data_IF_025957818836
#
_entry.id   IF_025957818836
#
_cell.length_a   1.000
_cell.length_b   1.000
_cell.length_c   1.000
_cell.angle_alpha   90.00
_cell.angle_beta   90.00
_cell.angle_gamma   90.00
#
_symmetry.space_group_name_H-M   'P 1'
#
loop_
_entity.id
_entity.type
_entity.pdbx_description
1 polymer ?
#
# COMPACT_ATOMS: atom_id res chain seq x y z
N UNK A 1 -11.18 -26.59 -30.08
CA UNK A 1 -11.61 -24.95 -29.99
C UNK A 1 -11.30 -24.85 -29.13
N UNK A 2 -10.58 -23.27 -28.81
CA UNK A 2 -9.54 -22.47 -27.74
C UNK A 2 -10.54 -21.41 -27.76
N UNK A 3 -11.18 -21.28 -26.57
CA UNK A 3 -12.34 -20.29 -26.53
C UNK A 3 -11.34 -18.55 -26.02
N UNK A 4 -11.78 -17.75 -26.80
CA UNK A 4 -11.44 -16.19 -26.48
C UNK A 4 -10.75 -15.99 -25.42
N UNK A 5 -11.77 -16.24 -24.71
CA UNK A 5 -11.47 -16.10 -23.06
C UNK A 5 -9.79 -16.78 -22.35
N UNK A 6 -9.49 -17.82 -23.00
CA UNK A 6 -8.32 -18.53 -22.73
C UNK A 6 -7.04 -18.18 -23.53
N UNK A 7 -7.14 -16.83 -24.17
CA UNK A 7 -6.23 -16.21 -25.28
C UNK A 7 -5.75 -15.33 -24.23
N UNK A 8 -6.95 -14.36 -23.71
CA UNK A 8 -6.55 -13.27 -22.91
C UNK A 8 -5.36 -13.45 -21.39
N UNK A 9 -6.26 -14.84 -20.47
CA UNK A 9 -5.32 -15.21 -20.06
C UNK A 9 -4.02 -15.19 -19.90
N UNK A 10 -4.05 -15.88 -21.13
CA UNK A 10 -2.55 -15.84 -21.38
C UNK A 10 -1.36 -14.67 -21.24
N UNK A 11 -2.38 -12.93 -21.99
CA UNK A 11 -1.43 -11.84 -21.99
C UNK A 11 -1.48 -11.47 -20.36
N UNK A 12 -2.11 -11.94 -19.75
CA UNK A 12 -2.35 -11.55 -17.56
C UNK A 12 -1.86 -12.36 -17.07
N UNK A 13 -0.68 -13.20 -17.93
CA UNK A 13 0.10 -14.17 -16.77
C UNK A 13 1.34 -13.30 -16.11
N UNK A 14 0.54 -12.09 -15.60
CA UNK A 14 1.62 -11.26 -14.47
C UNK A 14 1.80 -12.75 -13.19
N UNK A 15 3.24 -12.67 -12.78
CA UNK A 15 3.47 -13.17 -11.44
C UNK A 15 3.07 -12.30 -10.81
N UNK A 16 1.60 -12.22 -10.09
CA UNK A 16 1.58 -11.37 -8.88
C UNK A 16 2.16 -12.16 -7.91
N UNK A 17 3.39 -11.38 -7.46
CA UNK A 17 4.22 -11.35 -6.25
C UNK A 17 4.03 -10.64 -5.27
N UNK A 18 2.53 -11.66 -4.97
CA UNK A 18 2.10 -11.13 -3.37
C UNK A 18 3.38 -10.82 -2.49
N UNK A 19 4.08 -9.62 -2.67
CA UNK A 19 4.46 -8.94 -1.89
C UNK A 19 3.18 -8.44 -0.91
N UNK A 20 3.18 -8.68 0.74
CA UNK A 20 2.55 -8.63 1.96
C UNK A 20 2.49 -6.82 1.89
N UNK A 21 2.00 -5.96 1.57
CA UNK A 21 2.17 -4.47 2.34
C UNK A 21 1.72 -4.77 3.51
N UNK A 22 3.36 -4.26 4.40
CA UNK A 22 2.87 -4.18 5.59
C UNK A 22 3.20 -2.96 6.04
N UNK A 23 2.86 -2.10 7.26
CA UNK A 23 3.60 -1.09 7.43
C UNK A 23 3.92 -1.15 9.03
N UNK A 24 5.30 -0.93 8.99
CA UNK A 24 5.85 -1.16 10.60
C UNK A 24 5.28 -0.60 11.66
N UNK A 25 5.65 -0.83 12.87
CA UNK A 25 5.05 -0.79 13.87
C UNK A 25 3.90 -0.79 14.06
N UNK A 26 2.86 -1.23 13.68
CA UNK A 26 1.36 -1.52 13.81
C UNK A 26 1.08 -0.20 13.21
N UNK A 27 1.17 0.38 12.07
CA UNK A 27 0.78 1.43 10.75
C UNK A 27 -0.67 0.25 9.92
N UNK A 28 -1.21 1.00 9.88
CA UNK A 28 -2.41 0.49 8.58
C UNK A 28 -2.13 0.87 7.23
N UNK A 29 -2.22 -0.03 6.49
CA UNK A 29 -2.23 0.10 4.93
C UNK A 29 -3.29 0.43 4.27
N UNK A 30 -3.14 1.92 3.83
CA UNK A 30 -4.63 2.87 3.24
C UNK A 30 -4.03 2.67 1.84
N UNK A 31 -3.04 2.82 1.20
CA UNK A 31 -2.79 2.69 0.03
C UNK A 31 -1.16 2.64 -0.58
N UNK A 32 -1.27 2.50 -1.90
CA UNK A 32 -0.16 2.09 -2.20
C UNK A 32 0.35 3.33 -3.70
N UNK A 33 1.11 3.08 -3.72
CA UNK A 33 1.94 4.31 -4.81
C UNK A 33 1.78 6.00 -4.27
N UNK A 34 2.93 5.84 -2.97
CA UNK A 34 3.35 7.65 -2.84
C UNK A 34 4.44 7.41 -2.98
N UNK A 35 4.57 9.32 -3.50
CA UNK A 35 5.84 9.91 -3.44
C UNK A 35 6.13 10.49 -1.95
N UNK A 36 5.29 10.79 -1.41
CA UNK A 36 5.30 11.37 -0.08
C UNK A 36 4.50 11.68 0.90
N UNK A 37 4.54 11.48 2.35
CA UNK A 37 3.01 11.22 2.86
C UNK A 37 1.63 12.10 2.39
N UNK A 38 2.18 13.45 1.61
CA UNK A 38 0.64 14.14 1.68
C UNK A 38 -0.06 13.55 0.71
N UNK A 39 0.21 13.02 -0.51
CA UNK A 39 -0.25 11.82 -1.30
C UNK A 39 -1.70 11.24 -0.50
N UNK A 40 -1.15 10.89 0.96
CA UNK A 40 -1.76 10.08 1.81
C UNK A 40 -2.93 10.65 2.52
N UNK A 41 -2.73 11.88 2.37
CA UNK A 41 -3.74 13.01 3.43
C UNK A 41 -5.34 12.73 3.08
N UNK A 42 -5.58 12.80 1.69
CA UNK A 42 -6.85 12.43 1.28
C UNK A 42 -7.73 10.88 1.72
N UNK A 43 -6.31 10.03 2.13
CA UNK A 43 -7.39 8.50 2.46
C UNK A 43 -7.15 8.44 3.81
N UNK A 44 -6.27 9.49 4.50
CA UNK A 44 -5.85 9.29 5.97
C UNK A 44 -6.80 9.65 7.38
N UNK A 45 -8.26 9.85 6.65
CA UNK A 45 -9.64 10.12 7.47
C UNK A 45 -8.92 10.98 8.94
N UNK A 46 -8.35 12.02 8.85
CA UNK A 46 -7.69 12.79 10.01
C UNK A 46 -6.65 11.98 10.88
N UNK A 47 -6.19 10.55 10.57
CA UNK A 47 -5.14 10.25 10.92
C UNK A 47 -3.70 10.79 10.70
N UNK A 48 -2.37 10.50 11.14
CA UNK A 48 -1.34 10.80 10.82
C UNK A 48 -0.94 9.26 9.66
N UNK A 49 0.14 10.42 8.89
CA UNK A 49 -0.04 9.25 7.55
C UNK A 49 1.58 9.75 6.68
N UNK A 50 2.19 8.65 7.20
CA UNK A 50 3.45 8.35 6.73
C UNK A 50 3.60 7.57 5.14
N UNK A 51 4.49 7.96 4.32
CA UNK A 51 5.22 7.33 3.26
C UNK A 51 5.75 6.12 3.09
N UNK A 52 5.94 4.79 3.34
CA UNK A 52 6.96 3.79 3.76
C UNK A 52 6.90 3.28 2.77
N UNK A 53 8.22 3.17 1.80
CA UNK A 53 8.78 2.07 0.43
C UNK A 53 7.22 2.49 -0.29
N UNK A 54 6.51 3.84 -1.08
CA UNK A 54 6.07 3.28 -1.85
C UNK A 54 4.36 3.46 -0.88
N UNK A 55 4.22 2.93 0.47
CA UNK A 55 3.03 2.43 0.62
C UNK A 55 2.33 3.64 1.60
N UNK A 56 1.27 3.75 1.92
CA UNK A 56 0.73 4.91 2.87
C UNK A 56 0.22 3.89 3.66
N UNK A 57 0.81 4.72 5.12
CA UNK A 57 0.73 4.09 6.24
C UNK A 57 -0.06 5.05 7.05
N UNK A 58 -1.44 4.79 7.55
CA UNK A 58 -2.01 5.83 8.65
C UNK A 58 -1.53 5.42 9.91
N UNK A 59 -1.24 5.78 11.04
CA UNK A 59 -0.57 5.52 12.46
C UNK A 59 -1.99 6.27 13.54
N UNK A 60 -2.43 4.92 14.43
CA UNK A 60 -3.02 5.59 15.26
C UNK A 60 -2.29 5.72 17.06
N UNK A 61 -2.49 6.61 17.30
CA UNK A 61 -1.58 7.04 18.52
C UNK A 61 -1.36 5.68 19.84
N UNK A 62 -0.17 5.21 20.39
CA UNK A 62 0.90 5.75 20.47
C UNK A 62 2.02 5.66 19.00
N UNK A 63 1.70 4.67 18.01
CA UNK A 63 2.60 3.88 17.33
C UNK A 63 2.89 5.12 16.16
N UNK A 64 2.73 6.19 16.32
CA UNK A 64 3.31 7.16 15.47
C UNK A 64 4.66 7.63 15.86
N UNK A 65 4.71 7.51 16.80
CA UNK A 65 5.99 8.43 17.53
C UNK A 65 6.92 7.34 16.43
N UNK A 66 7.40 6.08 16.97
CA UNK A 66 7.97 4.97 16.44
C UNK A 66 8.86 4.78 14.90
N UNK A 67 7.22 5.27 14.09
CA UNK A 67 7.50 5.09 13.05
C UNK A 67 7.95 6.99 12.51
N UNK A 68 7.79 7.71 12.30
CA UNK A 68 8.20 8.85 12.07
C UNK A 68 9.54 9.26 12.29
N UNK A 69 10.17 8.57 13.22
CA UNK A 69 11.49 8.66 13.46
C UNK A 69 12.93 7.46 12.85
N UNK A 70 12.01 6.59 11.89
CA UNK A 70 12.63 5.53 10.94
C UNK A 70 12.85 6.39 9.39
#
# INVERSE_FOLDING_TARGET
MIDLLQLIKLLVKVPVSYVPQQCPYGGEVIGLGCDNSKSCECLAQGLPVLCVQRICCAYRLPNYFPAHFT
#
